data_IF_034079051825
#
_entry.id   IF_034079051825
#
_cell.length_a   1.000
_cell.length_b   1.000
_cell.length_c   1.000
_cell.angle_alpha   90.00
_cell.angle_beta   90.00
_cell.angle_gamma   90.00
#
_symmetry.space_group_name_H-M   'P 1'
#
loop_
_entity.id
_entity.type
_entity.pdbx_description
1 polymer ?
#
# COMPACT_ATOMS: atom_id res chain seq x y z
N UNK A 1 -16.21 8.60 -4.85
CA UNK A 1 -14.52 8.62 -4.08
C UNK A 1 -14.64 7.18 -3.46
N UNK A 2 -13.76 6.95 -3.78
CA UNK A 2 -13.71 5.37 -2.91
C UNK A 2 -12.97 5.99 -1.65
N UNK A 3 -12.79 5.11 -0.51
CA UNK A 3 -12.89 5.88 0.96
C UNK A 3 -11.07 5.26 1.05
N UNK A 4 -10.50 5.81 1.68
CA UNK A 4 -8.94 5.43 2.17
C UNK A 4 -9.54 4.44 3.43
N UNK A 5 -9.29 3.04 2.89
CA UNK A 5 -9.59 2.19 3.54
C UNK A 5 -8.65 0.89 3.41
N UNK A 6 -8.43 0.32 4.44
CA UNK A 6 -7.16 -0.82 4.21
C UNK A 6 -7.58 -1.95 3.39
N UNK A 7 -9.14 -2.16 3.14
CA UNK A 7 -9.31 -2.98 1.80
C UNK A 7 -9.07 -2.26 0.36
N UNK A 8 -9.32 -1.30 0.36
CA UNK A 8 -9.01 -0.59 -1.11
C UNK A 8 -7.49 -0.42 -1.27
N UNK A 9 -6.76 -0.21 -0.14
CA UNK A 9 -5.41 -0.19 -0.01
C UNK A 9 -4.54 -1.36 -0.93
N UNK A 10 -5.11 -2.81 0.03
CA UNK A 10 -4.70 -3.60 -0.09
C UNK A 10 -5.09 -4.21 -1.27
N UNK A 11 -6.40 -3.88 -1.93
CA UNK A 11 -7.07 -3.71 -2.93
C UNK A 11 -6.04 -3.64 -4.23
N UNK A 12 -5.52 -2.50 -4.25
CA UNK A 12 -4.41 -1.62 -5.17
C UNK A 12 -3.22 -2.03 -5.71
N UNK A 13 -2.86 -2.57 -4.12
CA UNK A 13 -1.34 -3.50 -3.92
C UNK A 13 -1.66 -4.66 -4.77
N UNK A 14 -2.85 -5.11 -4.69
CA UNK A 14 -2.91 -6.50 -5.02
C UNK A 14 -2.57 -6.35 -6.54
N UNK A 15 -3.22 -5.15 -7.10
CA UNK A 15 -3.58 -4.91 -8.54
C UNK A 15 -2.20 -4.39 -9.23
N UNK A 16 -1.64 -4.04 -8.51
CA UNK A 16 -0.43 -3.35 -9.19
C UNK A 16 0.77 -4.76 -8.87
N UNK A 17 0.87 -5.14 -7.94
CA UNK A 17 1.90 -6.72 -7.76
C UNK A 17 1.05 -7.67 -8.88
N UNK A 18 0.11 -7.79 -9.27
CA UNK A 18 -0.95 -8.18 -10.34
C UNK A 18 -0.74 -9.75 -9.30
N UNK A 19 -1.17 -10.07 -8.21
CA UNK A 19 -1.46 -11.01 -7.42
C UNK A 19 -3.01 -10.69 -6.95
N UNK A 20 -3.13 -11.98 -6.18
CA UNK A 20 -4.93 -11.97 -5.58
C UNK A 20 -4.77 -11.03 -4.33
N UNK A 21 -5.75 -10.64 -4.17
CA UNK A 21 -5.86 -9.25 -3.04
C UNK A 21 -6.03 -10.31 -1.42
N UNK A 22 -6.75 -11.88 -1.85
CA UNK A 22 -6.40 -12.62 -0.45
C UNK A 22 -4.91 -13.40 -0.64
N UNK A 23 -3.89 -12.82 -0.89
CA UNK A 23 -2.72 -12.90 -0.48
C UNK A 23 -2.29 -11.71 -0.36
N UNK A 24 -2.71 -10.54 0.48
CA UNK A 24 -2.07 -9.09 0.71
C UNK A 24 -2.69 -9.34 1.90
N UNK A 25 -2.01 -9.36 3.44
CA UNK A 25 -2.11 -9.00 4.83
C UNK A 25 -0.74 -7.62 4.83
N UNK A 26 -1.32 -7.17 6.09
CA UNK A 26 -0.48 -6.31 6.71
C UNK A 26 1.09 -6.25 6.67
N UNK A 27 1.29 -7.31 7.19
CA UNK A 27 2.57 -7.77 6.96
C UNK A 27 3.06 -8.58 5.74
N UNK A 28 2.83 -8.46 4.57
CA UNK A 28 2.71 -8.61 2.85
C UNK A 28 4.39 -7.96 2.89
N UNK A 29 5.40 -7.88 2.72
CA UNK A 29 6.71 -7.32 1.97
C UNK A 29 6.05 -6.86 0.55
N UNK A 30 6.64 -5.65 0.56
CA UNK A 30 6.36 -4.58 -0.98
C UNK A 30 7.49 -5.14 -1.68
N UNK A 31 8.81 -5.41 -1.34
CA UNK A 31 9.83 -5.84 -1.95
C UNK A 31 9.43 -7.60 -2.54
N UNK A 32 9.81 -7.58 -3.62
CA UNK A 32 9.54 -8.65 -4.30
C UNK A 32 7.75 -9.22 -4.82
N UNK A 33 7.31 -8.25 -4.51
CA UNK A 33 5.65 -8.69 -4.07
C UNK A 33 5.60 -8.94 -5.77
N UNK A 34 4.88 -10.10 -6.50
CA UNK A 34 4.27 -9.86 -7.80
C UNK A 34 5.83 -9.89 -8.72
N UNK A 35 7.07 -10.32 -8.57
CA UNK A 35 8.26 -10.03 -8.94
C UNK A 35 8.56 -8.30 -8.98
N UNK A 36 7.73 -7.42 -8.95
CA UNK A 36 7.89 -5.76 -8.46
C UNK A 36 9.29 -5.34 -7.38
N UNK A 37 10.03 -4.78 -7.83
CA UNK A 37 10.98 -4.15 -6.85
C UNK A 37 10.89 -3.16 -6.05
N UNK A 38 10.89 -3.10 -4.78
CA UNK A 38 10.15 -1.77 -3.57
C UNK A 38 11.68 -1.15 -3.33
N UNK A 39 11.87 -0.01 -3.16
CA UNK A 39 10.87 0.81 -3.78
C UNK A 39 11.16 1.29 -4.96
N UNK A 40 12.08 0.82 -5.94
CA UNK A 40 12.25 1.00 -7.38
C UNK A 40 11.02 1.13 -8.18
N UNK A 41 9.83 0.13 -8.18
CA UNK A 41 8.07 0.40 -8.56
C UNK A 41 7.78 1.28 -7.87
N UNK A 42 7.59 1.70 -6.88
CA UNK A 42 7.29 1.99 -6.03
C UNK A 42 5.96 3.22 -6.36
N UNK A 43 6.55 4.37 -7.20
CA UNK A 43 6.25 5.86 -7.75
C UNK A 43 4.47 5.35 -8.49
N UNK A 44 4.61 3.93 -9.14
CA UNK A 44 3.45 3.57 -10.13
C UNK A 44 2.03 3.13 -8.92
N UNK A 45 2.63 2.72 -8.02
CA UNK A 45 1.62 2.50 -6.39
C UNK A 45 1.14 3.73 -6.06
N UNK A 46 2.13 4.64 -5.70
CA UNK A 46 1.93 5.74 -4.91
C UNK A 46 1.14 6.57 -5.28
N UNK A 47 0.94 6.93 -6.34
CA UNK A 47 0.42 7.64 -7.32
C UNK A 47 -1.21 7.25 -7.37
N UNK A 48 -1.34 5.54 -7.40
CA UNK A 48 -3.08 5.30 -7.06
C UNK A 48 -3.32 5.42 -5.97
N UNK A 49 -2.56 5.05 -4.65
CA UNK A 49 -2.89 5.55 -3.33
C UNK A 49 -3.11 7.03 -2.98
N UNK A 50 -2.52 7.96 -3.55
CA UNK A 50 -2.39 9.48 -3.52
C UNK A 50 -3.67 9.87 -3.78
N UNK A 51 -4.11 9.13 -4.89
CA UNK A 51 -5.45 9.42 -5.46
C UNK A 51 -6.44 8.89 -4.80
N UNK A 52 -6.02 7.63 -4.19
CA UNK A 52 -7.55 7.37 -3.63
C UNK A 52 -7.44 8.08 -2.25
N UNK A 53 -6.64 8.01 -1.75
CA UNK A 53 -6.72 8.74 0.29
C UNK A 53 -6.47 10.76 -0.01
N UNK A 54 -6.34 11.27 -1.41
CA UNK A 54 -6.31 12.75 -0.89
C UNK A 54 -5.52 13.34 -0.77
N UNK A 55 -4.23 12.20 -0.47
CA UNK A 55 -3.12 12.58 -0.10
C UNK A 55 -1.68 12.70 -0.63
N UNK A 56 -0.50 12.96 -0.34
CA UNK A 56 0.66 13.02 -1.15
C UNK A 56 1.91 12.29 0.09
N UNK A 57 2.45 11.14 -0.77
CA UNK A 57 3.54 10.36 -0.43
C UNK A 57 4.75 10.97 -0.90
N UNK A 58 5.65 11.70 -0.60
CA UNK A 58 6.92 12.24 -0.57
C UNK A 58 7.73 10.97 -1.25
N UNK A 59 8.56 11.29 -2.12
CA UNK A 59 9.49 9.76 -2.87
C UNK A 59 10.65 9.36 -1.68
N UNK A 60 11.13 10.45 -0.61
CA UNK A 60 11.87 9.78 0.19
C UNK A 60 11.32 8.78 1.33
N UNK A 61 10.20 8.93 1.39
CA UNK A 61 9.20 8.36 2.82
C UNK A 61 8.97 6.63 1.90
N UNK A 62 9.43 6.30 0.66
CA UNK A 62 9.12 5.29 -0.39
C UNK A 62 10.00 3.93 0.93
N UNK A 63 11.26 4.54 1.05
CA UNK A 63 12.40 3.57 1.92
C UNK A 63 11.65 3.49 3.20
N UNK A 64 10.96 4.09 3.58
CA UNK A 64 10.31 3.69 4.79
C UNK A 64 9.20 2.55 5.28
N UNK A 65 8.45 2.18 3.92
CA UNK A 65 7.55 1.09 3.62
C UNK A 65 8.23 -0.39 3.62
N UNK A 66 8.21 -0.99 4.22
CA UNK A 66 8.55 -2.81 4.24
C UNK A 66 7.73 -3.39 4.05
N UNK A 67 6.58 -2.78 4.73
CA UNK A 67 5.21 -3.84 4.49
C UNK A 67 3.96 -3.11 4.07
N UNK A 68 2.87 -3.83 3.84
CA UNK A 68 1.59 -2.85 3.67
C UNK A 68 1.28 -2.09 4.93
N UNK A 69 1.31 -3.03 5.88
CA UNK A 69 1.00 -1.86 7.29
C UNK A 69 1.61 -0.49 7.44
N UNK A 70 2.70 -0.59 6.87
CA UNK A 70 3.44 0.66 6.92
C UNK A 70 2.96 1.84 5.92
N UNK A 71 2.39 1.49 5.35
CA UNK A 71 1.87 2.21 4.22
C UNK A 71 -0.08 2.51 4.61
N UNK A 72 -0.37 1.31 5.33
CA UNK A 72 -1.58 1.85 5.87
C UNK A 72 -1.91 2.67 7.30
N UNK A 73 -0.92 2.52 7.85
CA UNK A 73 0.01 3.31 8.80
C UNK A 73 0.19 4.67 8.88
N UNK A 74 1.07 5.24 7.70
CA UNK A 74 0.99 6.26 6.85
C UNK A 74 -0.22 7.36 6.27
N UNK A 75 -0.91 6.42 5.83
CA UNK A 75 -1.85 6.81 4.94
C UNK A 75 -2.99 7.47 6.48
N UNK A 76 -3.02 6.99 7.58
CA UNK A 76 -3.79 6.97 8.87
C UNK A 76 -4.93 6.18 8.74
N UNK A 77 -4.31 4.81 8.26
CA UNK A 77 -5.62 3.81 8.34
C UNK A 77 -5.66 2.94 9.46
N UNK A 78 -6.43 3.22 10.26
CA UNK A 78 -6.24 2.42 11.73
C UNK A 78 -6.82 0.96 11.47
N UNK A 79 -5.59 0.17 11.34
CA UNK A 79 -6.09 -1.26 11.05
C UNK A 79 -7.42 -1.67 12.40
N UNK A 80 -7.87 -2.40 12.36
CA UNK A 80 -8.95 -2.94 13.11
C UNK A 80 -8.59 -2.64 14.81
N UNK A 81 -9.29 -1.57 15.16
CA UNK A 81 -8.90 -1.44 16.81
C UNK A 81 -10.33 -2.81 17.25
N UNK A 82 -9.20 -3.54 17.72
CA UNK A 82 -10.04 -4.93 18.48
C UNK A 82 -10.24 -3.94 19.80
N UNK A 83 -11.08 -3.64 19.29
CA UNK A 83 -12.29 -3.34 20.55
C UNK A 83 -12.84 -4.51 21.22
#
# INVERSE_FOLDING_TARGET
MSECTSANVRSSIADWASVPVSSITSQTQLDGLGGKSWPDDAPSLVTVLESLCDTTIPQEDYELFEDVEDIENYLGIEGPSNE
#
